data_IF_442673728977
#
_entry.id   IF_442673728977
#
_cell.length_a   1.000
_cell.length_b   1.000
_cell.length_c   1.000
_cell.angle_alpha   90.00
_cell.angle_beta   90.00
_cell.angle_gamma   90.00
#
_symmetry.space_group_name_H-M   'P 1'
#
loop_
_entity.id
_entity.type
_entity.pdbx_description
1 polymer ?
#
# COMPACT_ATOMS: atom_id res chain seq x y z
N UNK A 1 -14.21 -12.20 28.34
CA UNK A 1 -14.26 -12.38 27.00
C UNK A 1 -12.95 -13.38 26.03
N UNK A 2 -13.64 -14.20 25.80
CA UNK A 2 -12.97 -15.44 25.22
C UNK A 2 -11.83 -15.06 24.59
N UNK A 3 -10.43 -15.90 24.78
CA UNK A 3 -8.90 -15.29 24.61
C UNK A 3 -8.92 -15.65 23.51
N UNK A 4 -8.76 -14.71 21.86
CA UNK A 4 -8.42 -15.30 20.75
C UNK A 4 -6.87 -15.89 20.82
N UNK A 5 -6.85 -17.15 20.61
CA UNK A 5 -5.75 -18.20 21.26
C UNK A 5 -5.14 -18.48 19.54
N UNK A 6 -3.59 -18.14 19.82
CA UNK A 6 -2.90 -18.52 18.53
C UNK A 6 -3.12 -19.51 17.58
N UNK A 7 -2.89 -19.50 16.25
CA UNK A 7 -3.66 -20.15 15.23
C UNK A 7 -2.66 -21.84 15.81
N UNK A 8 -2.92 -22.88 15.64
CA UNK A 8 -1.78 -23.76 15.83
C UNK A 8 -1.69 -24.74 14.50
N UNK A 9 -2.05 -24.61 13.84
CA UNK A 9 -2.56 -24.95 11.65
C UNK A 9 -1.42 -24.32 11.36
N UNK A 10 -0.90 -23.32 11.65
CA UNK A 10 0.55 -22.85 11.21
C UNK A 10 1.20 -22.61 11.99
N UNK A 11 2.66 -22.88 10.97
CA UNK A 11 4.16 -22.45 11.31
C UNK A 11 4.82 -21.46 11.22
N UNK A 12 4.65 -21.68 9.46
CA UNK A 12 5.46 -20.80 8.85
C UNK A 12 4.92 -19.64 8.16
N UNK A 13 4.66 -18.42 7.85
CA UNK A 13 3.87 -17.21 7.77
C UNK A 13 5.13 -16.27 6.42
N UNK A 14 4.36 -16.26 5.39
CA UNK A 14 5.16 -15.60 4.14
C UNK A 14 4.77 -14.03 4.36
N UNK A 15 5.61 -13.21 4.13
CA UNK A 15 5.27 -11.52 4.40
C UNK A 15 5.63 -10.95 3.39
N UNK A 16 4.26 -10.46 2.36
CA UNK A 16 4.44 -9.59 1.39
C UNK A 16 5.25 -8.22 1.71
N UNK A 17 6.28 -7.78 1.13
CA UNK A 17 6.88 -6.11 1.30
C UNK A 17 5.88 -5.70 0.21
N UNK A 18 6.73 -4.21 0.59
CA UNK A 18 5.71 -3.00 -0.98
C UNK A 18 7.00 -2.58 -1.82
N UNK A 19 8.26 -3.83 -1.67
CA UNK A 19 8.84 -3.01 -3.24
C UNK A 19 9.33 -1.97 -2.80
N UNK A 20 9.82 -1.29 -3.47
CA UNK A 20 10.82 0.22 -3.40
C UNK A 20 9.46 1.26 -3.50
N UNK A 21 10.32 2.53 -2.39
CA UNK A 21 9.65 3.09 -2.55
C UNK A 21 9.24 4.59 -3.37
N UNK A 22 7.69 5.07 -3.84
CA UNK A 22 7.32 5.64 -4.65
C UNK A 22 6.35 6.59 -3.80
N UNK A 23 5.75 7.65 -5.02
CA UNK A 23 4.83 8.81 -4.30
C UNK A 23 3.99 7.71 -3.92
N UNK A 24 2.92 7.83 -2.77
CA UNK A 24 1.57 7.43 -2.89
C UNK A 24 1.96 5.94 -1.87
N UNK A 25 2.95 4.74 -1.79
CA UNK A 25 3.85 4.01 -1.14
C UNK A 25 4.90 3.84 -0.78
N UNK A 26 5.30 4.55 0.43
CA UNK A 26 6.64 4.77 1.29
C UNK A 26 6.84 4.06 2.31
N UNK A 27 7.39 4.87 3.32
CA UNK A 27 8.24 4.34 4.20
C UNK A 27 7.13 3.38 5.06
N UNK A 28 5.96 3.85 5.73
CA UNK A 28 5.20 3.02 6.42
C UNK A 28 4.98 1.53 5.91
N UNK A 29 5.22 0.94 5.17
CA UNK A 29 5.03 -0.65 4.82
C UNK A 29 6.34 -0.96 5.70
N UNK A 30 7.58 -0.29 5.34
CA UNK A 30 8.55 -0.74 6.31
C UNK A 30 8.71 -0.71 7.51
N UNK A 31 7.94 -0.43 8.45
CA UNK A 31 7.74 0.14 9.42
C UNK A 31 6.76 -1.11 10.18
N UNK A 32 5.29 -0.77 9.30
CA UNK A 32 4.61 -1.75 9.19
C UNK A 32 4.46 -3.63 9.24
N UNK A 33 5.51 -3.75 8.11
CA UNK A 33 6.50 -5.17 7.30
C UNK A 33 7.34 -5.54 8.86
N UNK A 34 8.05 -4.51 9.71
CA UNK A 34 8.95 -4.87 10.59
C UNK A 34 8.19 -5.07 11.55
N UNK A 35 7.21 -4.44 12.02
CA UNK A 35 6.25 -4.77 13.01
C UNK A 35 5.69 -5.89 13.14
N UNK A 36 5.16 -6.59 11.75
CA UNK A 36 4.57 -7.88 11.23
C UNK A 36 5.89 -9.17 11.65
N UNK A 37 6.73 -9.02 10.89
CA UNK A 37 7.78 -9.50 11.39
C UNK A 37 7.94 -10.17 13.00
N UNK A 38 8.15 -9.02 13.88
CA UNK A 38 8.17 -9.27 14.87
C UNK A 38 7.07 -9.94 15.72
N UNK A 39 6.36 -9.06 15.57
CA UNK A 39 4.67 -9.84 16.46
C UNK A 39 4.56 -11.43 15.84
N UNK A 40 4.77 -11.66 14.67
CA UNK A 40 4.89 -13.34 14.02
C UNK A 40 5.85 -14.18 15.00
N UNK A 41 6.98 -13.42 14.74
CA UNK A 41 8.48 -14.42 15.72
C UNK A 41 7.95 -14.08 16.79
N UNK A 42 7.48 -13.39 17.64
CA UNK A 42 7.40 -13.34 18.70
C UNK A 42 6.29 -14.70 19.43
N UNK A 43 5.51 -14.31 18.45
CA UNK A 43 4.60 -15.98 18.70
C UNK A 43 4.99 -16.95 18.51
N UNK A 44 6.07 -17.02 17.54
CA UNK A 44 6.59 -18.26 18.00
C UNK A 44 6.63 -18.81 16.20
N UNK A 45 6.29 -18.21 15.31
CA UNK A 45 5.94 -18.68 13.73
C UNK A 45 7.08 -18.63 13.13
N UNK A 46 7.68 -19.38 12.15
CA UNK A 46 8.89 -19.34 11.14
C UNK A 46 8.27 -18.20 10.20
N UNK A 47 9.33 -17.10 10.26
CA UNK A 47 8.94 -15.43 9.55
C UNK A 47 9.68 -15.82 7.94
N UNK A 48 8.98 -16.00 6.67
CA UNK A 48 9.57 -15.88 5.26
C UNK A 48 9.30 -14.42 5.20
N UNK A 49 9.96 -13.43 4.40
CA UNK A 49 9.49 -12.30 4.42
C UNK A 49 10.58 -11.98 2.37
N UNK A 50 9.28 -11.38 1.44
CA UNK A 50 9.76 -11.12 0.77
C UNK A 50 9.36 -9.25 0.06
N UNK A 51 10.97 -8.67 -0.18
CA UNK A 51 10.80 -7.66 -0.32
C UNK A 51 12.24 -7.40 -1.56
N UNK A 52 11.72 -6.30 -2.35
CA UNK A 52 12.67 -5.58 -3.52
C UNK A 52 13.54 -4.43 -2.92
N UNK A 53 13.04 -3.76 -1.82
CA UNK A 53 13.80 -3.20 -1.26
C UNK A 53 15.00 -3.31 -0.64
N UNK A 54 16.52 -3.65 -0.66
CA UNK A 54 17.06 -3.62 0.06
C UNK A 54 17.33 -2.96 1.31
N UNK A 55 18.45 -3.59 2.39
CA UNK A 55 18.63 -2.77 3.79
C UNK A 55 19.82 -1.98 3.60
N UNK A 56 19.09 -0.53 4.04
CA UNK A 56 20.25 0.45 3.30
C UNK A 56 21.17 0.42 5.01
N UNK A 57 22.18 0.63 4.99
CA UNK A 57 23.13 0.16 5.84
C UNK A 57 22.90 1.37 6.82
N UNK A 58 22.42 2.26 7.84
CA UNK A 58 22.44 3.01 8.44
C UNK A 58 22.91 2.78 9.68
N UNK A 59 23.48 1.31 10.58
CA UNK A 59 24.26 1.00 11.53
C UNK A 59 25.69 1.11 11.36
N UNK A 60 26.38 0.42 10.26
CA UNK A 60 27.32 0.41 9.82
C UNK A 60 28.25 1.74 9.54
N UNK A 61 27.48 2.31 8.41
CA UNK A 61 28.23 3.45 8.43
C UNK A 61 28.32 5.10 9.47
N UNK A 62 27.49 4.82 10.32
CA UNK A 62 27.28 5.92 11.49
C UNK A 62 28.68 5.36 12.51
N UNK A 63 28.53 3.87 12.66
CA UNK A 63 29.48 3.50 13.36
C UNK A 63 31.21 3.36 13.14
N UNK A 64 31.63 3.70 11.11
CA UNK A 64 33.01 3.55 10.73
C UNK A 64 32.67 5.27 10.91
N UNK A 65 32.16 5.90 11.00
CA UNK A 65 32.06 7.95 11.05
C UNK A 65 32.86 8.00 12.51
N UNK A 66 32.55 7.37 13.29
CA UNK A 66 32.65 7.81 14.63
C UNK A 66 34.14 6.90 15.22
N UNK A 67 34.30 6.12 14.52
CA UNK A 67 35.85 5.49 14.92
C UNK A 67 37.22 6.01 14.18
N UNK A 68 36.70 6.28 12.72
CA UNK A 68 37.50 7.07 11.62
C UNK A 68 38.38 8.38 12.34
N UNK A 69 37.43 9.07 13.36
CA UNK A 69 37.85 10.32 13.41
C UNK A 69 38.77 10.51 15.26
N UNK A 70 38.57 8.63 15.94
CA UNK A 70 39.53 8.92 16.80
C UNK A 70 40.67 7.75 16.84
N UNK A 71 41.32 7.32 15.55
CA UNK A 71 42.61 6.59 15.25
C UNK A 71 43.11 7.44 14.27
N UNK A 72 43.52 9.12 14.10
CA UNK A 72 44.88 9.36 12.98
C UNK A 72 45.67 9.20 14.25
N UNK A 73 46.58 8.03 14.33
CA UNK A 73 47.43 7.15 14.45
C UNK A 73 48.33 6.95 13.86
N UNK A 74 49.08 7.47 12.80
CA UNK A 74 49.82 7.02 12.42
C UNK A 74 50.71 5.52 12.82
N UNK A 75 50.24 4.56 12.93
CA UNK A 75 51.43 3.06 13.32
C UNK A 75 51.10 2.13 12.22
N UNK A 76 51.93 2.45 11.22
CA UNK A 76 52.14 1.38 9.72
C UNK A 76 53.03 1.37 9.31
N UNK A 77 54.46 2.02 9.60
CA UNK A 77 55.66 1.19 8.94
C UNK A 77 56.94 1.74 9.85
N UNK A 78 57.38 0.27 10.78
CA UNK A 78 58.27 0.57 11.13
C UNK A 78 59.33 -0.63 10.44
N UNK A 79 60.33 -0.12 9.25
CA UNK A 79 61.33 -0.17 9.08
C UNK A 79 62.29 0.74 8.40
N UNK A 80 63.71 0.46 8.52
CA UNK A 80 64.81 1.26 8.12
C UNK A 80 65.23 0.93 6.98
N UNK A 81 66.00 2.18 6.47
CA UNK A 81 66.92 2.22 5.24
C UNK A 81 66.98 1.40 4.22
N UNK A 82 67.08 2.37 3.03
CA UNK A 82 67.85 1.66 1.45
C UNK A 82 67.58 1.53 0.31
N UNK A 83 67.58 1.97 -0.81
CA UNK A 83 67.41 1.68 -1.73
C UNK A 83 66.07 1.75 -2.58
N UNK A 84 66.06 2.48 -4.11
CA UNK A 84 64.87 2.85 -5.09
C UNK A 84 65.22 1.37 -5.83
N UNK A 85 64.54 1.13 -7.25
CA UNK A 85 63.24 1.25 -7.10
C UNK A 85 62.38 -0.01 -8.00
N UNK A 86 60.79 -0.40 -7.67
CA UNK A 86 60.33 -1.16 -8.80
C UNK A 86 58.80 -1.35 -7.96
N UNK A 87 57.44 -0.83 -8.90
CA UNK A 87 56.46 -2.24 -8.99
C UNK A 87 55.55 -2.21 -7.92
N UNK A 88 54.59 -1.68 -7.78
CA UNK A 88 53.18 -2.32 -8.36
C UNK A 88 51.93 -1.02 -8.75
N UNK A 89 52.11 -1.32 -9.78
CA UNK A 89 50.60 -0.82 -10.24
C UNK A 89 49.26 -1.05 -10.08
N UNK A 90 48.53 -0.37 -9.38
CA UNK A 90 47.08 -0.71 -10.34
C UNK A 90 46.18 0.02 -9.86
N UNK A 91 46.18 1.57 -9.43
CA UNK A 91 45.15 2.42 -9.04
C UNK A 91 45.13 4.03 -9.81
N UNK A 92 45.21 3.97 -11.27
CA UNK A 92 45.29 4.95 -11.96
C UNK A 92 45.00 5.15 -13.67
N UNK A 93 43.38 3.86 -13.29
CA UNK A 93 42.36 4.00 -14.65
C UNK A 93 41.55 4.25 -14.27
N UNK A 94 40.68 4.63 -13.09
CA UNK A 94 39.52 4.71 -12.67
C UNK A 94 39.22 6.55 -12.79
N UNK A 95 40.28 7.08 -12.37
CA UNK A 95 40.39 8.41 -12.41
C UNK A 95 40.09 9.87 -13.08
N UNK A 96 40.77 8.69 -14.26
CA UNK A 96 41.34 9.60 -15.74
C UNK A 96 40.06 9.68 -16.52
N UNK A 97 39.35 8.41 -17.09
CA UNK A 97 37.93 8.63 -17.50
C UNK A 97 36.76 9.33 -16.92
N UNK A 98 36.66 9.55 -15.84
CA UNK A 98 36.22 10.95 -15.21
C UNK A 98 35.99 12.21 -14.98
N UNK A 99 37.26 12.41 -15.51
CA UNK A 99 38.06 14.21 -15.88
C UNK A 99 37.87 14.31 -17.59
N UNK A 100 37.70 13.55 -18.38
CA UNK A 100 37.29 13.65 -19.57
C UNK A 100 35.67 13.89 -20.07
N UNK A 101 34.90 13.40 -19.35
CA UNK A 101 33.43 14.03 -19.46
C UNK A 101 33.09 15.16 -18.86
N UNK A 102 33.65 15.40 -17.92
CA UNK A 102 33.17 16.82 -17.23
C UNK A 102 33.79 18.31 -18.20
N UNK A 103 34.40 17.98 -18.96
CA UNK A 103 34.32 19.15 -19.71
C UNK A 103 33.54 19.46 -21.18
N UNK A 104 32.52 18.70 -21.18
CA UNK A 104 31.92 18.77 -22.60
C UNK A 104 30.49 19.07 -21.99
N UNK A 105 29.91 20.51 -21.59
CA UNK A 105 28.96 20.68 -21.01
C UNK A 105 27.69 20.83 -21.61
N UNK A 106 27.05 20.08 -21.93
CA UNK A 106 25.82 18.97 -22.86
C UNK A 106 25.21 17.79 -22.40
N UNK A 107 24.10 17.80 -21.67
CA UNK A 107 23.49 17.03 -21.75
C UNK A 107 22.71 16.87 -20.28
N UNK A 108 21.07 16.77 -20.36
CA UNK A 108 20.03 17.38 -19.57
C UNK A 108 20.48 16.12 -18.24
N UNK A 109 18.97 16.62 -17.44
CA UNK A 109 18.88 15.98 -16.47
C UNK A 109 18.13 14.32 -16.38
N UNK A 110 18.70 13.85 -16.82
CA UNK A 110 18.37 12.34 -16.86
C UNK A 110 20.18 11.40 -16.53
N UNK A 111 19.80 10.90 -15.47
CA UNK A 111 21.06 10.14 -15.39
C UNK A 111 21.52 10.49 -13.94
N UNK A 112 21.16 10.21 -12.49
CA UNK A 112 21.54 10.22 -10.99
C UNK A 112 21.57 8.71 -11.01
N UNK A 113 22.44 7.97 -10.48
CA UNK A 113 22.38 6.52 -9.96
C UNK A 113 21.57 7.07 -8.31
N UNK A 114 20.40 5.69 -8.47
CA UNK A 114 19.79 5.87 -6.65
C UNK A 114 20.43 5.10 -5.61
N UNK A 115 21.63 6.12 -4.86
CA UNK A 115 21.86 6.22 -3.71
C UNK A 115 21.14 6.60 -3.11
N UNK A 116 20.13 7.33 -3.22
CA UNK A 116 19.17 8.30 -2.16
C UNK A 116 17.61 7.32 -1.57
N UNK A 117 18.07 6.22 -1.66
CA UNK A 117 16.80 5.22 -1.75
C UNK A 117 17.00 4.98 -0.30
N UNK A 118 15.70 5.30 0.73
CA UNK A 118 15.27 5.25 2.15
C UNK A 118 15.65 3.48 2.91
N UNK A 119 16.62 3.66 3.60
CA UNK A 119 16.94 2.28 3.95
C UNK A 119 15.63 1.19 4.78
N UNK A 120 15.40 0.22 4.34
CA UNK A 120 14.56 -0.63 5.15
C UNK A 120 15.07 -1.14 6.13
N UNK A 121 14.08 -1.70 7.05
CA UNK A 121 14.53 -2.25 8.17
C UNK A 121 14.06 -3.82 8.32
N UNK A 122 12.76 -4.22 7.61
CA UNK A 122 12.20 -5.39 7.52
C UNK A 122 12.57 -5.99 6.84
N UNK A 123 13.93 -5.74 5.75
CA UNK A 123 14.72 -6.93 5.29
C UNK A 123 16.16 -6.78 5.63
N UNK A 124 16.42 -6.11 7.34
CA UNK A 124 17.40 -6.32 7.88
C UNK A 124 17.86 -7.94 8.71
N UNK A 125 18.91 -8.71 8.40
CA UNK A 125 19.21 -10.03 8.60
C UNK A 125 19.14 -10.22 10.25
N UNK A 126 18.29 -11.26 10.60
CA UNK A 126 17.37 -11.87 11.71
C UNK A 126 15.91 -10.86 12.16
N UNK A 127 15.30 -10.33 11.29
CA UNK A 127 13.92 -9.52 11.17
C UNK A 127 13.28 -10.68 10.88
N UNK A 128 13.38 -11.40 9.84
CA UNK A 128 12.39 -12.46 9.34
C UNK A 128 13.83 -14.15 9.54
N UNK A 129 13.41 -14.89 9.81
CA UNK A 129 14.20 -16.56 9.48
C UNK A 129 14.83 -16.46 8.11
N UNK A 130 13.76 -16.52 7.27
CA UNK A 130 14.36 -16.36 5.40
C UNK A 130 13.60 -14.86 4.80
N UNK A 131 14.70 -14.42 4.39
CA UNK A 131 14.39 -12.96 3.87
C UNK A 131 15.11 -12.69 2.58
N UNK A 132 14.21 -12.82 1.50
CA UNK A 132 14.47 -12.66 0.02
C UNK A 132 14.28 -11.76 -0.55
N UNK A 133 15.38 -10.78 -1.15
CA UNK A 133 15.25 -9.49 -1.74
C UNK A 133 15.62 -9.76 -3.32
N UNK A 134 14.28 -9.73 -4.06
CA UNK A 134 14.15 -9.90 -5.33
C UNK A 134 12.63 -9.26 -5.77
N UNK A 135 12.73 -9.48 -7.20
CA UNK A 135 11.28 -8.64 -7.91
C UNK A 135 10.25 -9.25 -7.28
N UNK A 136 9.14 -8.34 -7.22
CA UNK A 136 7.58 -8.17 -6.54
C UNK A 136 6.30 -9.32 -7.64
N UNK A 137 7.03 -10.70 -8.18
CA UNK A 137 6.22 -10.91 -9.44
C UNK A 137 5.62 -12.11 -8.65
N UNK A 138 4.70 -13.04 -9.14
CA UNK A 138 4.17 -14.31 -9.38
C UNK A 138 5.57 -14.98 -9.24
N UNK A 139 6.26 -15.17 -10.02
CA UNK A 139 7.39 -16.61 -10.40
C UNK A 139 8.03 -16.57 -9.46
N UNK A 140 9.02 -15.40 -9.11
CA UNK A 140 9.51 -14.90 -7.85
C UNK A 140 8.95 -15.93 -6.38
N UNK A 141 7.64 -15.62 -6.06
CA UNK A 141 7.00 -15.98 -5.35
C UNK A 141 7.35 -17.56 -5.57
N UNK A 142 6.09 -17.87 -6.45
CA UNK A 142 5.97 -19.38 -6.91
C UNK A 142 7.36 -20.49 -6.42
N UNK A 143 8.80 -19.62 -7.02
CA UNK A 143 9.95 -20.15 -6.36
C UNK A 143 10.07 -20.57 -4.94
N UNK A 144 9.71 -19.20 -4.53
CA UNK A 144 10.00 -19.68 -2.65
C UNK A 144 9.16 -20.34 -2.32
N UNK A 145 7.28 -20.09 -2.77
CA UNK A 145 6.60 -21.09 -2.35
C UNK A 145 6.96 -22.80 -2.38
N UNK A 146 7.26 -23.26 -3.31
CA UNK A 146 8.26 -24.72 -3.70
C UNK A 146 9.02 -24.47 -2.59
N UNK A 147 10.37 -23.54 -2.28
CA UNK A 147 11.59 -24.10 -1.27
C UNK A 147 11.13 -24.12 -0.01
N UNK A 148 10.29 -22.92 0.55
CA UNK A 148 10.39 -22.64 1.50
C UNK A 148 9.02 -23.27 2.52
N UNK A 149 8.24 -24.41 1.44
CA UNK A 149 6.54 -24.27 1.87
C UNK A 149 5.57 -24.00 2.96
N UNK A 150 5.53 -21.91 3.07
CA UNK A 150 4.77 -21.56 3.79
C UNK A 150 3.01 -22.19 4.41
N UNK A 151 2.69 -22.22 5.17
CA UNK A 151 1.51 -22.80 5.35
C UNK A 151 0.76 -20.97 5.09
N UNK A 152 0.76 -20.18 5.26
CA UNK A 152 -0.33 -19.06 5.06
C UNK A 152 0.61 -17.94 4.59
N UNK A 153 -0.10 -16.94 4.06
CA UNK A 153 1.01 -15.41 3.19
C UNK A 153 -0.39 -14.66 3.97
N UNK A 154 0.77 -13.59 4.27
CA UNK A 154 0.30 -12.23 4.80
C UNK A 154 0.52 -10.94 3.61
N UNK A 155 -0.68 -10.51 2.90
CA UNK A 155 -0.08 -9.57 2.03
C UNK A 155 -0.67 -8.11 2.86
N UNK A 156 -1.23 -8.40 3.69
CA UNK A 156 -1.42 -6.63 4.20
C UNK A 156 -0.68 -5.59 4.73
N UNK A 157 0.81 -5.93 4.58
CA UNK A 157 1.58 -5.11 5.23
C UNK A 157 2.43 -4.58 3.90
N UNK A 158 2.13 -4.75 2.61
CA UNK A 158 2.70 -4.46 1.71
C UNK A 158 2.35 -3.52 0.54
N UNK A 159 1.27 -3.21 1.22
CA UNK A 159 0.53 -1.71 0.14
C UNK A 159 -0.27 -2.31 -0.96
N UNK A 160 -0.17 -1.71 -1.84
CA UNK A 160 -1.11 -1.91 -3.27
C UNK A 160 -0.37 -3.53 -3.64
N UNK A 161 1.11 -2.99 -3.97
CA UNK A 161 2.14 -3.96 -4.64
C UNK A 161 1.66 -5.71 -3.75
N UNK A 162 1.23 -5.69 -2.47
CA UNK A 162 1.17 -6.74 -1.37
C UNK A 162 -0.46 -7.43 -1.90
N UNK A 163 -1.18 -6.12 -1.90
CA UNK A 163 -2.43 -6.71 -2.31
C UNK A 163 -2.71 -7.20 -4.23
N UNK A 164 -1.94 -7.14 -5.07
CA UNK A 164 -2.02 -7.01 -6.00
C UNK A 164 -1.47 -8.20 -6.57
N UNK A 165 -0.20 -8.54 -5.48
CA UNK A 165 0.63 -10.05 -5.70
C UNK A 165 -0.18 -11.05 -5.49
N UNK A 166 -0.91 -10.97 -4.05
CA UNK A 166 -1.71 -11.68 -3.80
C UNK A 166 -2.73 -12.55 -4.25
N UNK A 167 -3.31 -11.42 -5.04
CA UNK A 167 -4.62 -11.47 -5.82
C UNK A 167 -4.30 -12.50 -6.99
N UNK A 168 -3.18 -11.90 -7.66
CA UNK A 168 -2.43 -12.44 -9.00
C UNK A 168 -2.37 -13.92 -8.63
N UNK A 169 -1.73 -14.63 -7.42
CA UNK A 169 -1.61 -15.66 -6.95
C UNK A 169 -2.62 -16.84 -6.66
N UNK A 170 -3.46 -15.80 -6.27
CA UNK A 170 -4.76 -16.31 -5.73
C UNK A 170 -5.52 -16.91 -7.23
N UNK A 171 -6.10 -15.96 -7.78
CA UNK A 171 -6.65 -16.23 -9.13
C UNK A 171 -5.46 -17.23 -10.10
N UNK A 172 -4.28 -17.22 -10.21
CA UNK A 172 -3.80 -18.17 -11.09
C UNK A 172 -3.95 -19.70 -10.09
N UNK A 173 -4.15 -19.91 -9.11
CA UNK A 173 -4.29 -21.36 -8.52
C UNK A 173 -3.16 -21.47 -7.79
N UNK A 174 -2.04 -20.84 -7.64
CA UNK A 174 -0.76 -21.20 -7.30
C UNK A 174 -1.11 -21.24 -5.54
N UNK A 175 -1.69 -20.40 -5.17
CA UNK A 175 -2.08 -20.48 -3.52
C UNK A 175 -3.01 -21.84 -3.44
N UNK A 176 -3.23 -22.03 -4.01
CA UNK A 176 -4.41 -23.73 -3.62
C UNK A 176 -3.60 -24.62 -4.23
N UNK A 177 -2.55 -24.90 -5.46
CA UNK A 177 -1.53 -25.59 -5.81
C UNK A 177 -0.78 -26.40 -4.16
N UNK A 178 0.20 -25.20 -4.07
CA UNK A 178 1.08 -25.13 -3.04
C UNK A 178 0.23 -25.45 -1.38
N UNK A 179 -0.87 -25.39 -1.16
CA UNK A 179 -2.13 -25.50 -0.32
C UNK A 179 -1.84 -24.30 0.59
N UNK A 180 -1.47 -23.26 0.29
CA UNK A 180 -1.15 -21.68 0.81
C UNK A 180 -2.41 -21.16 1.76
N UNK A 181 -2.63 -20.54 3.00
CA UNK A 181 -3.56 -20.35 2.88
C UNK A 181 -3.56 -18.22 2.74
N UNK A 182 -4.28 -17.51 2.20
CA UNK A 182 -4.26 -16.18 2.75
C UNK A 182 -4.72 -15.45 3.48
N UNK A 183 -3.71 -14.87 4.56
CA UNK A 183 -4.46 -14.53 5.68
C UNK A 183 -4.52 -13.11 5.85
N UNK A 184 -4.90 -12.55 7.00
CA UNK A 184 -5.69 -10.67 7.59
C UNK A 184 -6.40 -10.59 6.70
N UNK A 185 -6.14 -10.40 5.11
CA UNK A 185 -7.78 -10.37 4.06
C UNK A 185 -7.72 -11.20 3.18
N UNK A 186 -8.95 -11.76 3.08
CA UNK A 186 -9.41 -13.05 2.00
C UNK A 186 -9.81 -12.39 0.72
N UNK A 187 -9.71 -13.26 -0.38
CA UNK A 187 -9.28 -12.68 -1.69
C UNK A 187 -11.29 -11.86 -1.35
N UNK A 188 -11.71 -12.00 -1.44
CA UNK A 188 -13.47 -11.69 -1.40
C UNK A 188 -13.46 -10.42 -1.07
N UNK A 189 -12.99 -10.41 -0.02
CA UNK A 189 -12.84 -8.76 1.04
C UNK A 189 -11.68 -7.77 0.50
N UNK A 190 -10.21 -8.38 -0.04
CA UNK A 190 -9.85 -7.73 -1.18
C UNK A 190 -10.31 -7.12 -2.15
N UNK A 191 -11.34 -7.46 -3.11
CA UNK A 191 -11.70 -7.26 -4.34
C UNK A 191 -13.39 -6.74 -4.08
N UNK A 192 -13.80 -6.80 -2.72
CA UNK A 192 -14.83 -5.94 -1.96
C UNK A 192 -14.66 -4.84 -2.16
N UNK A 193 -13.30 -4.25 -1.38
CA UNK A 193 -12.59 -3.13 -1.22
C UNK A 193 -12.09 -2.35 -2.73
N UNK A 194 -11.34 -3.05 -3.16
CA UNK A 194 -10.62 -2.48 -4.37
C UNK A 194 -11.33 -2.07 -5.66
N UNK A 195 -12.30 -2.89 -5.88
CA UNK A 195 -13.09 -2.81 -6.75
C UNK A 195 -14.63 -1.87 -6.13
N UNK A 196 -14.29 -1.10 -7.33
CA UNK A 196 -15.14 0.24 -7.41
C UNK A 196 -16.98 0.16 -7.22
N UNK A 197 -17.00 -0.68 -8.20
CA UNK A 197 -18.71 -1.18 -8.21
C UNK A 197 -18.91 -2.57 -7.14
N UNK A 198 -18.27 -2.90 -6.36
CA UNK A 198 -18.07 -4.15 -5.36
C UNK A 198 -18.46 -3.13 -3.94
N UNK A 199 -17.71 -2.34 -3.74
CA UNK A 199 -17.67 -1.39 -3.25
C UNK A 199 -18.44 -0.22 -2.74
N UNK A 200 -19.17 0.39 -3.56
CA UNK A 200 -20.31 1.04 -3.87
C UNK A 200 -22.00 0.22 -3.37
N UNK A 201 -21.90 -1.03 -3.93
CA UNK A 201 -22.64 -1.69 -3.91
C UNK A 201 -22.68 -2.26 -2.20
N UNK A 202 -21.05 -2.70 -1.68
CA UNK A 202 -21.41 -3.11 -0.22
C UNK A 202 -22.12 -1.75 0.60
N UNK A 203 -22.20 -0.23 0.65
CA UNK A 203 -22.08 0.49 1.28
C UNK A 203 -23.37 0.90 0.56
N UNK A 204 -23.89 0.61 -0.40
CA UNK A 204 -25.50 0.72 -0.59
C UNK A 204 -26.30 -0.33 0.35
N UNK A 205 -26.08 -1.84 0.43
CA UNK A 205 -26.26 -2.94 1.26
C UNK A 205 -26.23 -2.86 2.88
N UNK A 206 -25.49 -1.99 3.07
CA UNK A 206 -25.43 -1.46 4.66
C UNK A 206 -26.41 0.08 5.05
N UNK A 207 -26.98 0.30 3.74
CA UNK A 207 -27.77 1.46 4.01
C UNK A 207 -27.37 3.01 4.18
N UNK A 208 -25.73 3.28 3.58
CA UNK A 208 -24.51 4.16 3.85
C UNK A 208 -25.21 4.86 1.72
N UNK A 209 -26.49 5.78 2.09
CA UNK A 209 -27.23 6.13 0.70
C UNK A 209 -26.01 6.71 -0.06
N UNK A 210 -26.02 7.32 -1.12
CA UNK A 210 -25.54 7.86 -1.82
C UNK A 210 -26.72 9.37 -2.12
N UNK A 211 -25.46 10.77 -2.05
CA UNK A 211 -26.13 11.70 -1.99
C UNK A 211 -26.82 12.44 -3.16
N UNK A 212 -28.08 11.82 -4.10
CA UNK A 212 -28.28 11.80 -5.54
C UNK A 212 -29.57 12.42 -5.09
N UNK A 213 -30.11 12.16 -3.82
CA UNK A 213 -31.37 12.42 -3.37
C UNK A 213 -32.11 13.63 -2.70
N UNK A 214 -30.73 14.38 -2.17
CA UNK A 214 -30.81 15.32 -1.16
C UNK A 214 -30.62 17.10 -2.04
N UNK A 215 -29.57 16.91 -2.52
CA UNK A 215 -29.16 18.19 -3.22
C UNK A 215 -30.02 19.22 -3.91
N UNK A 216 -31.27 18.92 -3.73
CA UNK A 216 -32.21 20.28 -4.42
C UNK A 216 -33.04 20.96 -2.83
N UNK A 217 -32.57 20.79 -1.72
CA UNK A 217 -33.00 21.30 -0.76
C UNK A 217 -31.84 21.42 -0.02
N UNK A 218 -31.19 22.54 0.79
CA UNK A 218 -30.31 23.02 2.18
C UNK A 218 -29.14 23.55 0.95
N UNK A 219 -28.96 24.60 0.06
CA UNK A 219 -28.31 26.12 0.35
C UNK A 219 -28.95 26.95 0.93
N UNK A 220 -28.65 26.80 2.30
CA UNK A 220 -29.57 27.67 3.07
C UNK A 220 -29.50 27.59 4.73
N UNK A 221 -28.76 28.35 5.53
CA UNK A 221 -27.58 28.17 6.38
C UNK A 221 -28.40 27.70 7.84
N UNK A 222 -27.61 26.62 8.44
CA UNK A 222 -28.06 26.13 9.62
C UNK A 222 -26.69 25.81 9.95
N UNK A 223 -26.10 26.29 11.36
CA UNK A 223 -25.17 26.50 12.43
C UNK A 223 -25.52 24.96 13.32
N UNK A 224 -24.95 24.26 13.46
CA UNK A 224 -25.70 23.24 14.85
C UNK A 224 -24.43 22.25 15.04
N UNK A 225 -23.82 22.65 16.38
CA UNK A 225 -22.96 21.91 16.87
C UNK A 225 -23.88 20.97 17.66
N UNK A 226 -23.60 19.20 17.07
CA UNK A 226 -23.93 18.39 17.91
C UNK A 226 -22.85 17.20 18.19
N UNK A 227 -22.79 16.79 19.07
CA UNK A 227 -21.24 15.80 19.40
C UNK A 227 -21.48 14.13 18.91
N UNK A 228 -20.94 13.98 18.36
CA UNK A 228 -20.62 12.23 18.08
C UNK A 228 -20.93 11.17 18.92
N UNK A 229 -21.27 11.34 20.14
CA UNK A 229 -21.93 10.39 20.81
C UNK A 229 -22.52 9.81 20.78
N UNK A 230 -23.94 10.24 20.36
CA UNK A 230 -25.56 9.95 20.10
C UNK A 230 -25.66 9.01 18.98
N UNK A 231 -24.68 8.96 18.11
CA UNK A 231 -24.72 8.07 16.96
C UNK A 231 -24.20 6.73 17.22
N UNK A 232 -23.37 6.50 18.34
CA UNK A 232 -22.81 4.85 18.81
C UNK A 232 -24.08 3.95 19.64
N UNK A 233 -24.55 4.77 20.36
CA UNK A 233 -25.81 4.34 20.90
C UNK A 233 -26.61 3.32 20.35
N UNK A 234 -26.88 3.49 18.49
CA UNK A 234 -27.73 3.00 18.03
C UNK A 234 -26.92 1.71 17.37
N UNK A 235 -26.05 1.61 17.45
CA UNK A 235 -25.23 0.63 16.74
C UNK A 235 -25.06 -0.96 17.88
N UNK A 236 -24.60 -0.98 19.09
CA UNK A 236 -24.45 -1.33 20.00
C UNK A 236 -25.87 -2.66 20.72
N UNK A 237 -27.01 -2.54 19.87
CA UNK A 237 -28.25 -2.91 20.52
C UNK A 237 -29.07 -4.11 19.11
N UNK A 238 -28.22 -4.31 18.11
CA UNK A 238 -28.87 -5.13 16.55
C UNK A 238 -27.38 -6.85 17.64
N UNK A 239 -27.95 -7.30 18.46
CA UNK A 239 -27.89 -8.67 18.58
C UNK A 239 -28.36 -9.80 18.20
N UNK A 240 -27.79 -11.04 17.40
CA UNK A 240 -28.53 -12.26 16.87
C UNK A 240 -29.34 -12.15 15.53
N UNK A 241 -28.77 -13.48 14.99
CA UNK A 241 -29.47 -13.95 13.75
C UNK A 241 -30.87 -13.56 13.17
N UNK A 242 -30.92 -13.28 11.38
CA UNK A 242 -31.87 -13.62 11.12
C UNK A 242 -32.23 -13.38 10.02
N UNK A 243 -32.06 -14.63 8.25
CA UNK A 243 -32.74 -14.25 7.09
C UNK A 243 -33.73 -13.47 6.92
N UNK A 244 -34.10 -12.59 5.93
CA UNK A 244 -34.73 -11.62 5.31
C UNK A 244 -36.01 -11.58 6.50
N UNK A 245 -36.25 -10.26 5.90
CA UNK A 245 -37.42 -9.37 5.92
C UNK A 245 -37.51 -8.05 5.84
N UNK A 246 -38.06 -7.78 4.60
CA UNK A 246 -38.38 -6.11 3.87
C UNK A 246 -39.67 -6.06 4.81
N UNK A 247 -38.96 -4.52 5.79
CA UNK A 247 -39.82 -3.82 6.01
C UNK A 247 -39.57 -2.54 6.27
N UNK A 248 -39.90 -1.63 5.78
CA UNK A 248 -39.83 -0.04 5.74
C UNK A 248 -39.87 0.53 7.27
N UNK A 249 -38.55 0.24 8.19
CA UNK A 249 -38.23 0.88 9.65
C UNK A 249 -37.92 2.46 8.87
N UNK A 250 -37.87 3.42 9.41
CA UNK A 250 -37.22 4.82 9.57
C UNK A 250 -36.49 4.78 10.72
N UNK A 251 -35.46 4.61 9.95
CA UNK A 251 -33.52 4.67 10.72
C UNK A 251 -33.15 5.70 9.71
N UNK A 252 -32.57 6.54 10.33
CA UNK A 252 -31.63 7.69 9.52
C UNK A 252 -30.04 7.11 9.61
N UNK A 253 -29.43 7.01 8.52
CA UNK A 253 -27.87 6.83 8.77
C UNK A 253 -27.31 7.64 7.61
N UNK A 254 -26.87 8.88 8.06
CA UNK A 254 -26.46 10.41 6.89
C UNK A 254 -25.18 10.27 6.70
N UNK A 255 -24.44 8.97 6.16
CA UNK A 255 -23.23 9.77 5.18
C UNK A 255 -23.79 9.29 3.86
N UNK A 256 -23.55 10.11 2.92
CA UNK A 256 -24.26 10.08 1.50
C UNK A 256 -23.25 10.22 0.51
N UNK A 257 -22.90 8.39 0.16
CA UNK A 257 -22.28 8.50 -1.12
C UNK A 257 -22.06 9.72 -2.48
N UNK A 258 -21.35 10.35 -2.70
CA UNK A 258 -21.43 10.99 -3.79
C UNK A 258 -22.31 10.33 -5.21
N UNK A 259 -22.96 11.08 -6.15
CA UNK A 259 -23.58 10.66 -7.55
C UNK A 259 -22.18 10.30 -7.87
N UNK A 260 -22.22 8.95 -8.93
CA UNK A 260 -20.79 8.20 -9.37
C UNK A 260 -21.32 7.11 -9.77
N UNK A 261 -20.83 7.13 -11.17
CA UNK A 261 -21.17 5.81 -11.99
C UNK A 261 -19.71 4.21 -12.09
N UNK A 262 -18.83 3.70 -12.37
CA UNK A 262 -18.22 2.99 -12.77
C UNK A 262 -17.56 2.79 -14.26
N UNK A 263 -16.74 3.23 -15.37
CA UNK A 263 -16.79 3.05 -16.53
C UNK A 263 -15.65 2.03 -17.03
N UNK A 264 -15.42 1.43 -17.77
CA UNK A 264 -14.37 1.05 -18.35
C UNK A 264 -14.03 1.64 -19.90
N UNK A 265 -14.62 2.69 -20.53
CA UNK A 265 -14.44 3.32 -21.67
C UNK A 265 -14.87 4.87 -21.67
N UNK A 266 -14.57 5.05 -22.42
CA UNK A 266 -14.81 6.98 -22.74
C UNK A 266 -15.99 6.82 -22.43
N UNK A 267 -16.91 5.78 -23.70
CA UNK A 267 -18.16 6.45 -23.67
C UNK A 267 -19.13 6.17 -22.42
N UNK A 268 -19.01 5.38 -21.95
CA UNK A 268 -19.39 4.74 -20.85
C UNK A 268 -19.56 6.28 -19.32
N UNK A 269 -17.90 6.09 -19.82
CA UNK A 269 -17.57 7.51 -18.89
C UNK A 269 -18.29 9.01 -19.05
N UNK A 270 -18.32 8.95 -20.17
CA UNK A 270 -19.35 10.49 -20.83
C UNK A 270 -20.67 10.10 -20.54
N UNK A 271 -21.35 8.97 -20.73
CA UNK A 271 -22.61 8.89 -19.86
C UNK A 271 -22.73 9.18 -18.42
N UNK A 272 -22.07 8.82 -17.47
CA UNK A 272 -21.75 9.05 -16.27
C UNK A 272 -21.85 10.40 -15.76
N UNK A 273 -20.84 11.28 -16.90
CA UNK A 273 -20.54 12.63 -16.71
C UNK A 273 -22.21 13.17 -16.76
N UNK A 274 -22.51 12.95 -17.70
CA UNK A 274 -23.90 13.69 -18.39
C UNK A 274 -24.98 13.07 -17.32
N UNK A 275 -24.95 11.91 -16.64
CA UNK A 275 -25.93 11.40 -15.85
C UNK A 275 -25.35 12.47 -14.38
N UNK A 276 -24.62 12.75 -14.13
CA UNK A 276 -24.21 14.19 -12.92
C UNK A 276 -24.51 15.28 -13.47
N UNK A 277 -23.92 15.49 -14.30
CA UNK A 277 -24.59 16.85 -15.40
C UNK A 277 -23.55 17.95 -15.01
N UNK A 278 -22.75 17.92 -13.80
CA UNK A 278 -22.37 18.96 -13.55
C UNK A 278 -20.54 18.77 -13.09
N UNK A 279 -19.85 19.41 -13.52
CA UNK A 279 -18.35 19.58 -12.86
C UNK A 279 -17.84 20.62 -11.77
N UNK A 280 -16.78 20.26 -11.44
CA UNK A 280 -15.49 19.55 -11.35
C UNK A 280 -16.44 18.16 -11.12
N UNK A 281 -15.37 17.09 -11.40
CA UNK A 281 -15.59 15.34 -11.42
C UNK A 281 -14.50 14.67 -10.75
N UNK A 282 -14.54 13.92 -10.03
CA UNK A 282 -13.41 12.82 -9.35
C UNK A 282 -13.18 11.75 -10.78
N UNK A 283 -11.98 11.10 -10.60
CA UNK A 283 -12.08 10.32 -11.32
C UNK A 283 -11.11 9.73 -10.21
N UNK A 284 -11.23 8.05 -9.72
CA UNK A 284 -10.86 7.40 -8.96
C UNK A 284 -10.38 6.02 -10.08
N UNK A 285 -9.44 5.75 -10.29
CA UNK A 285 -9.16 4.26 -10.96
C UNK A 285 -9.64 3.17 -9.69
N UNK A 286 -9.74 1.76 -10.56
CA UNK A 286 -9.64 0.77 -9.49
C UNK A 286 -8.11 -0.19 -9.54
N UNK A 287 -7.79 -0.14 -8.33
CA UNK A 287 -6.74 -1.17 -8.01
C UNK A 287 -5.23 -0.17 -7.95
N UNK A 288 -5.57 1.31 -7.74
CA UNK A 288 -4.38 1.90 -7.67
C UNK A 288 -4.32 2.87 -6.30
N UNK A 289 -3.09 3.15 -5.86
CA UNK A 289 -2.79 3.85 -4.31
C UNK A 289 -2.49 5.30 -4.63
N UNK A 290 -2.78 6.67 -3.41
CA UNK A 290 -2.27 7.19 -3.65
C UNK A 290 -2.85 8.72 -4.70
N UNK A 291 -3.86 7.87 -5.09
CA UNK A 291 -4.52 8.74 -6.57
C UNK A 291 -4.20 8.57 -7.77
N UNK A 292 -3.17 7.75 -8.06
CA UNK A 292 -2.73 7.14 -9.29
C UNK A 292 -3.39 7.27 -10.36
N UNK A 293 -3.47 7.82 -11.43
CA UNK A 293 -4.29 7.60 -12.26
C UNK A 293 -5.21 8.28 -12.48
N UNK A 294 -5.95 8.56 -10.79
CA UNK A 294 -6.99 9.78 -10.64
C UNK A 294 -6.85 11.16 -10.52
N UNK A 295 -7.93 11.80 -10.23
CA UNK A 295 -7.66 13.14 -10.48
C UNK A 295 -9.19 14.12 -10.44
N UNK A 296 -8.98 15.45 -10.39
CA UNK A 296 -10.48 16.08 -10.71
C UNK A 296 -10.11 16.72 -11.63
N UNK A 297 -11.13 16.75 -12.62
CA UNK A 297 -11.37 17.21 -13.91
C UNK A 297 -12.68 18.77 -13.78
N UNK A 298 -11.87 19.79 -13.75
CA UNK A 298 -12.57 20.95 -13.96
C UNK A 298 -13.62 21.10 -15.18
N UNK A 299 -13.49 20.78 -16.27
CA UNK A 299 -13.87 20.12 -17.89
C UNK A 299 -13.92 19.24 -18.63
N UNK A 300 -14.32 19.18 -19.62
CA UNK A 300 -14.57 18.11 -20.79
C UNK A 300 -13.22 17.40 -21.36
N UNK A 301 -12.43 18.47 -21.52
CA UNK A 301 -10.80 17.96 -22.22
C UNK A 301 -10.03 17.45 -20.76
N UNK A 302 -9.78 17.79 -20.04
CA UNK A 302 -9.43 17.31 -18.16
C UNK A 302 -9.90 16.18 -18.22
N UNK A 303 -11.12 16.14 -17.94
CA UNK A 303 -12.05 14.50 -18.04
C UNK A 303 -11.62 13.62 -18.97
N UNK A 304 -11.64 13.45 -20.19
CA UNK A 304 -11.53 12.69 -21.18
C UNK A 304 -9.98 12.55 -20.74
N UNK A 305 -8.98 13.27 -20.81
CA UNK A 305 -7.69 12.64 -20.25
C UNK A 305 -7.24 12.06 -19.18
N UNK A 306 -7.82 12.38 -18.02
CA UNK A 306 -8.08 11.68 -16.52
C UNK A 306 -8.31 10.11 -16.72
N UNK A 307 -9.69 10.46 -17.66
CA UNK A 307 -10.54 8.98 -17.91
C UNK A 307 -9.52 7.56 -19.00
N UNK A 308 -8.74 8.67 -19.74
CA UNK A 308 -8.03 7.22 -20.38
C UNK A 308 -6.66 7.22 -19.79
N UNK A 309 -5.73 8.03 -19.12
CA UNK A 309 -4.94 8.09 -18.26
C UNK A 309 -5.49 7.07 -16.83
N UNK A 310 -6.78 7.11 -16.44
CA UNK A 310 -6.94 6.21 -15.19
C UNK A 310 -7.11 5.07 -15.47
N UNK A 311 -7.89 4.51 -16.75
CA UNK A 311 -8.28 3.12 -17.34
C UNK A 311 -6.88 2.10 -17.57
N UNK A 312 -6.07 2.89 -18.21
CA UNK A 312 -4.40 2.23 -18.48
C UNK A 312 -3.99 2.15 -17.10
N UNK A 313 -4.18 3.13 -15.69
CA UNK A 313 -2.69 2.75 -14.95
C UNK A 313 -4.03 2.05 -13.78
N UNK A 314 -5.09 1.36 -14.12
CA UNK A 314 -6.14 0.52 -13.37
C UNK A 314 -6.03 -1.09 -14.19
N UNK A 315 -5.53 -1.83 -12.80
CA UNK A 315 -5.43 -3.67 -13.15
C UNK A 315 -6.87 -4.20 -13.58
N UNK A 316 -7.84 -3.19 -14.10
CA UNK A 316 -8.96 -3.89 -14.81
C UNK A 316 -9.72 -3.15 -15.21
N UNK A 317 -8.90 -1.96 -15.76
CA UNK A 317 -9.52 -1.49 -17.26
C UNK A 317 -10.59 -0.27 -16.54
N UNK A 318 -10.85 0.15 -15.22
CA UNK A 318 -11.90 0.67 -14.79
C UNK A 318 -11.56 1.99 -13.56
N UNK A 319 -12.25 2.92 -14.16
CA UNK A 319 -12.82 3.99 -13.28
C UNK A 319 -13.79 4.39 -12.65
N UNK A 320 -13.52 5.15 -11.49
CA UNK A 320 -14.85 5.79 -11.10
C UNK A 320 -15.10 7.21 -11.02
N UNK A 321 -16.68 7.51 -11.71
CA UNK A 321 -16.67 9.22 -11.97
C UNK A 321 -17.43 9.22 -10.81
N UNK A 322 -17.45 10.60 -10.47
CA UNK A 322 -17.94 11.06 -8.92
C UNK A 322 -17.65 12.38 -9.22
N UNK A 323 -19.49 12.26 -8.53
CA UNK A 323 -19.88 13.93 -8.60
C UNK A 323 -18.69 14.77 -7.50
N UNK A 324 -18.18 15.94 -7.61
CA UNK A 324 -17.19 16.38 -6.51
C UNK A 324 -17.97 16.85 -5.52
N UNK A 325 -16.95 16.49 -4.01
CA UNK A 325 -17.44 17.07 -2.93
C UNK A 325 -16.50 18.31 -2.44
N UNK A 326 -15.73 18.90 -2.99
CA UNK A 326 -14.83 20.14 -3.12
C UNK A 326 -15.30 20.88 -2.10
N UNK A 327 -14.66 21.67 -1.02
CA UNK A 327 -15.42 22.36 0.27
C UNK A 327 -15.64 21.47 1.03
N UNK A 328 -16.08 20.31 1.23
CA UNK A 328 -16.62 19.29 2.30
C UNK A 328 -15.27 18.94 3.22
N UNK A 329 -15.55 18.82 4.55
CA UNK A 329 -14.48 18.42 5.65
C UNK A 329 -14.35 16.61 5.01
N UNK A 330 -13.01 16.72 4.89
CA UNK A 330 -12.48 14.92 5.32
C UNK A 330 -11.92 14.57 6.43
N UNK A 331 -12.52 13.12 6.24
CA UNK A 331 -12.23 12.46 7.92
C UNK A 331 -11.49 11.22 7.55
N UNK A 332 -10.59 10.27 8.38
CA UNK A 332 -10.11 9.48 8.03
C UNK A 332 -10.60 8.42 9.74
N UNK A 333 -10.92 7.08 9.07
CA UNK A 333 -11.15 6.88 10.71
C UNK A 333 -9.81 5.19 10.35
N UNK A 334 -9.36 4.83 11.50
CA UNK A 334 -8.26 3.76 11.27
C UNK A 334 -9.07 2.57 12.20
N UNK A 335 -9.79 1.59 11.45
CA UNK A 335 -10.62 0.64 12.16
C UNK A 335 -9.64 -0.38 12.36
N UNK A 336 -9.88 -1.43 13.73
CA UNK A 336 -9.39 -2.65 13.55
C UNK A 336 -10.54 -3.54 14.70
N UNK A 337 -10.60 -4.70 13.65
CA UNK A 337 -11.74 -6.12 14.07
C UNK A 337 -10.83 -7.33 14.17
N UNK A 338 -11.31 -7.78 15.23
CA UNK A 338 -10.98 -9.47 15.47
C UNK A 338 -11.93 -10.34 15.10
N UNK A 339 -11.52 -11.78 15.04
CA UNK A 339 -12.34 -13.04 14.83
C UNK A 339 -13.51 -13.20 15.79
N UNK A 340 -13.89 -12.28 16.99
CA UNK A 340 -14.70 -12.67 17.73
C UNK A 340 -15.96 -11.51 17.24
N UNK A 341 -15.21 -10.90 16.31
CA UNK A 341 -16.51 -9.21 16.00
C UNK A 341 -15.91 -8.24 16.76
N UNK A 342 -15.34 -8.58 17.82
CA UNK A 342 -14.69 -7.46 18.30
C UNK A 342 -14.29 -6.15 17.43
N UNK A 343 -14.44 -4.77 17.25
CA UNK A 343 -14.43 -4.06 16.36
C UNK A 343 -14.08 -2.09 16.95
N UNK A 344 -12.82 -1.82 16.96
CA UNK A 344 -12.66 -0.84 17.88
C UNK A 344 -12.11 0.37 16.74
N UNK A 345 -12.13 2.09 17.00
CA UNK A 345 -11.37 2.55 16.40
C UNK A 345 -10.10 2.91 16.89
N UNK A 346 -8.92 3.30 16.19
CA UNK A 346 -7.75 3.27 16.70
C UNK A 346 -7.58 5.15 16.83
N UNK A 347 -8.06 5.74 15.63
CA UNK A 347 -7.87 7.02 15.58
C UNK A 347 -8.62 7.72 15.24
N UNK A 348 -8.96 8.83 15.00
CA UNK A 348 -9.37 10.15 14.17
C UNK A 348 -9.36 10.85 13.57
#
# INVERSE_FOLDING_TARGET
MSEVKKRKDLKKIMIIGAGPIVIGQACEFDYSGTQACKSLRQEGYEVVLLNSNPVGNRSGQIRRRRDARARLGCRACGWEAAAHPAGCGMRVQAEKAARIHARAGVLGSAWRPALQQGATIMTDPGMADRTYIGPMTPELVEQILDKERPDAILPTMGGQTGLNLAKNLAESGLLDKYGVELIGAKLPSIDRAEDRELFKQAMFRIGLKTVAAAAAAEVEGRRRDEEPQQLLRGLARAGGSWVMRAAAARARPGAAVPPSGTASNMDEALAIAAEIGSFPLIIRPAFTLGGTGGGISYNLEEFKAQVEAGIDASMTDQVLVEKSLIGWKEFELEVMRDLNDNCMIVCR
#
